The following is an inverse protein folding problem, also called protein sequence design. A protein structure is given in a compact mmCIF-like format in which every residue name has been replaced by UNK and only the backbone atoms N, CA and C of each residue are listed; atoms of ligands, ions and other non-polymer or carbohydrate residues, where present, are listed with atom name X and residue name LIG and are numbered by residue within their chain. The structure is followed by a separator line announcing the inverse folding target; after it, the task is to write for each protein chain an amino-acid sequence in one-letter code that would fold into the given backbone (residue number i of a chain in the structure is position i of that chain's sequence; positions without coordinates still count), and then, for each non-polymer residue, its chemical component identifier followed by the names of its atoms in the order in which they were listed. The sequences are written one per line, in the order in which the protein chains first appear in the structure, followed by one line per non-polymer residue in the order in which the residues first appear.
data_IF_061990307487
#
_entry.id   IF_061990307487
#
_cell.length_a   1.000
_cell.length_b   1.000
_cell.length_c   1.000
_cell.angle_alpha   90.00
_cell.angle_beta   90.00
_cell.angle_gamma   90.00
#
_symmetry.space_group_name_H-M   'P 1'
#
loop_
_entity.id
_entity.type
_entity.pdbx_description
1 polymer ?
#
# COMPACT_ATOMS: atom_id res chain seq x y z
N UNK A 1 -0.94 -0.86 30.25
CA UNK A 1 0.28 -1.04 29.30
C UNK A 1 -0.47 -0.17 28.21
N UNK A 2 0.79 0.98 27.78
CA UNK A 2 0.19 1.77 26.10
C UNK A 2 0.09 1.06 25.55
N UNK A 3 -1.25 0.88 24.26
CA UNK A 3 -0.95 0.14 23.48
C UNK A 3 0.12 0.29 22.75
N UNK A 4 0.58 -0.61 22.16
CA UNK A 4 1.62 -0.53 21.48
C UNK A 4 1.00 0.08 19.99
N UNK A 5 1.84 0.95 19.20
CA UNK A 5 1.39 1.66 18.32
C UNK A 5 1.74 0.29 17.13
N UNK A 6 1.13 0.44 16.23
CA UNK A 6 1.23 -0.53 14.91
C UNK A 6 1.01 -0.09 13.76
N UNK A 7 1.93 -0.68 12.72
CA UNK A 7 1.83 -0.76 10.95
C UNK A 7 0.62 -2.05 10.45
N UNK A 8 -0.09 -1.70 9.86
CA UNK A 8 -1.04 -2.82 9.82
C UNK A 8 -0.35 -3.26 7.82
N UNK A 9 -0.27 -4.26 7.83
CA UNK A 9 -0.32 -4.98 6.49
C UNK A 9 -1.03 -5.94 6.26
N UNK A 10 -1.76 -6.19 4.54
CA UNK A 10 -2.03 -7.03 3.75
C UNK A 10 -0.80 -7.27 2.72
N UNK A 11 -0.24 -8.66 2.68
CA UNK A 11 0.36 -8.99 1.50
C UNK A 11 0.20 -10.58 1.38
N UNK A 12 0.78 -10.70 -0.10
CA UNK A 12 0.40 -11.87 -0.84
C UNK A 12 1.83 -12.50 -1.21
N UNK A 13 2.67 -11.91 -1.28
CA UNK A 13 3.78 -12.12 -1.87
C UNK A 13 4.92 -11.26 -1.78
N UNK A 14 4.89 -10.91 -0.53
CA UNK A 14 5.94 -9.95 0.48
C UNK A 14 6.38 -9.09 0.33
N UNK A 15 6.10 -8.35 -0.99
CA UNK A 15 6.52 -6.90 -0.91
C UNK A 15 5.84 -5.95 -0.24
N UNK A 16 4.44 -5.90 0.09
CA UNK A 16 4.17 -4.89 1.55
C UNK A 16 4.72 -5.51 3.07
N UNK A 17 4.82 -6.72 3.02
CA UNK A 17 5.60 -6.91 4.29
C UNK A 17 6.98 -6.09 4.04
N UNK A 18 7.64 -6.03 3.35
CA UNK A 18 8.80 -5.68 3.50
C UNK A 18 8.96 -4.07 4.02
N UNK A 19 7.82 -3.47 3.20
CA UNK A 19 8.06 -2.08 3.42
C UNK A 19 7.21 -1.64 4.87
N UNK A 20 5.98 -3.00 5.18
CA UNK A 20 5.92 -2.56 6.74
C UNK A 20 6.57 -2.80 7.69
N UNK A 21 7.43 -4.15 7.73
CA UNK A 21 8.34 -4.34 8.85
C UNK A 21 9.47 -3.33 8.55
N UNK A 22 9.85 -2.47 7.14
CA UNK A 22 10.85 -1.37 7.65
C UNK A 22 10.06 -0.13 8.11
N UNK A 23 8.69 0.00 7.79
CA UNK A 23 8.45 1.32 8.75
C UNK A 23 7.91 0.89 9.79
N UNK A 24 7.36 -0.04 10.41
CA UNK A 24 7.57 -0.19 11.76
C UNK A 24 8.56 -0.04 12.69
N UNK A 25 9.90 -0.53 12.10
CA UNK A 25 11.19 -0.74 12.71
C UNK A 25 12.02 0.68 12.97
N UNK A 26 11.56 1.66 11.88
CA UNK A 26 11.93 3.08 12.00
C UNK A 26 11.17 3.89 12.84
N UNK A 27 9.70 3.46 13.00
CA UNK A 27 9.01 4.12 13.96
C UNK A 27 9.00 3.71 15.70
N UNK A 28 9.59 2.29 15.68
CA UNK A 28 9.71 1.76 16.81
C UNK A 28 8.53 0.85 17.60
N UNK A 29 7.59 0.64 16.14
CA UNK A 29 6.10 -0.15 16.18
C UNK A 29 6.30 -1.67 15.39
N UNK A 30 5.03 -2.33 15.87
CA UNK A 30 4.98 -3.67 15.58
C UNK A 30 4.25 -3.72 14.58
N UNK A 31 4.87 -4.57 13.24
CA UNK A 31 4.63 -4.77 11.54
C UNK A 31 3.23 -6.25 12.36
N UNK A 32 2.18 -5.49 11.83
CA UNK A 32 0.70 -6.58 11.64
C UNK A 32 0.35 -7.38 10.40
N UNK A 33 0.61 -8.56 10.64
CA UNK A 33 -0.58 -8.93 9.46
C UNK A 33 -1.94 -9.05 9.44
N UNK A 34 -2.67 -8.16 8.34
CA UNK A 34 -4.20 -8.65 8.12
C UNK A 34 -4.70 -8.64 6.80
N UNK A 35 -4.24 -9.97 5.90
CA UNK A 35 -4.36 -10.00 4.97
C UNK A 35 -5.49 -10.95 4.86
N UNK A 36 -5.78 -11.71 5.70
CA UNK A 36 -7.06 -12.63 5.61
C UNK A 36 -7.90 -12.43 6.99
N UNK A 37 -7.83 -11.04 7.53
CA UNK A 37 -8.38 -10.49 8.68
C UNK A 37 -9.16 -9.10 8.63
N UNK A 38 -10.10 -9.26 8.97
CA UNK A 38 -10.91 -7.61 9.06
C UNK A 38 -10.82 -7.16 10.40
N UNK A 39 -9.97 -6.19 10.33
CA UNK A 39 -9.55 -4.73 11.38
C UNK A 39 -10.95 -4.41 12.48
N UNK A 40 -10.51 -4.81 13.63
CA UNK A 40 -12.19 -4.07 14.56
C UNK A 40 -11.54 -2.59 14.28
N UNK A 41 -12.17 -1.37 14.30
CA UNK A 41 -12.05 0.17 14.65
C UNK A 41 -11.61 0.26 16.51
N UNK A 42 -12.31 -0.54 17.14
CA UNK A 42 -11.92 -0.53 18.71
C UNK A 42 -10.65 -0.05 18.80
N UNK A 43 -10.69 1.50 20.01
CA UNK A 43 -8.56 1.03 20.47
C UNK A 43 -8.11 1.43 19.63
N UNK A 44 -8.26 1.53 18.06
CA UNK A 44 -7.22 2.31 17.25
C UNK A 44 -7.15 3.91 17.51
N UNK A 45 -7.98 4.90 18.33
CA UNK A 45 -7.99 6.22 18.09
C UNK A 45 -6.68 6.06 18.97
N UNK A 46 -6.30 5.27 20.19
CA UNK A 46 -5.26 5.66 20.85
C UNK A 46 -3.53 5.22 20.19
N UNK A 47 -3.89 4.86 19.23
CA UNK A 47 -2.66 4.61 18.16
C UNK A 47 -2.42 5.27 16.93
N UNK A 48 -2.85 6.26 16.81
CA UNK A 48 -3.29 7.45 15.89
C UNK A 48 -1.46 8.10 15.75
N UNK A 49 -1.11 8.56 14.57
CA UNK A 49 -1.31 7.93 12.91
C UNK A 49 -1.43 6.54 13.18
N UNK A 50 -2.37 5.85 12.00
CA UNK A 50 -2.35 4.74 11.74
C UNK A 50 -2.14 4.68 9.93
N UNK A 51 -0.85 3.25 10.00
CA UNK A 51 -0.32 3.29 8.79
C UNK A 51 -0.80 1.98 8.18
N UNK A 52 -0.78 1.89 7.07
CA UNK A 52 -1.63 0.20 6.09
C UNK A 52 -0.97 0.31 5.05
N UNK A 53 -0.80 -0.76 4.90
CA UNK A 53 0.25 -0.60 3.67
C UNK A 53 -0.47 -2.14 2.88
N UNK A 54 -0.43 -2.80 1.67
CA UNK A 54 -1.53 -3.24 0.88
C UNK A 54 -0.93 -3.49 -0.63
N UNK A 55 -0.69 -4.37 -1.22
CA UNK A 55 -0.51 -4.80 -2.77
C UNK A 55 -2.16 -4.49 -3.25
N UNK A 56 -1.20 -3.66 -4.80
CA UNK A 56 -2.59 -3.93 -6.13
C UNK A 56 -2.82 -5.68 -6.34
N UNK A 57 -3.41 -5.95 -6.15
CA UNK A 57 -3.99 -7.54 -5.76
C UNK A 57 -5.35 -7.38 -7.34
N UNK A 58 -5.19 -7.81 -8.52
CA UNK A 58 -5.59 -7.47 -9.41
C UNK A 58 -6.57 -6.10 -9.45
N UNK A 59 -8.11 -6.27 -9.40
CA UNK A 59 -8.87 -5.37 -9.39
C UNK A 59 -9.02 -5.02 -7.82
N UNK A 60 -8.63 -5.50 -6.76
CA UNK A 60 -8.61 -5.28 -5.41
C UNK A 60 -7.19 -4.30 -5.02
N UNK A 61 -7.24 -3.37 -3.95
CA UNK A 61 -6.31 -2.92 -3.10
C UNK A 61 -6.51 -3.28 -2.15
N UNK A 62 -5.61 -4.17 -1.24
CA UNK A 62 -6.27 -5.02 -0.06
C UNK A 62 -5.89 -4.41 1.11
N UNK A 63 -6.76 -4.52 2.06
CA UNK A 63 -6.28 -3.78 3.37
C UNK A 63 -7.46 -2.04 3.30
N UNK A 64 -7.18 -1.57 1.83
CA UNK A 64 -8.06 -0.42 1.77
C UNK A 64 -9.45 -0.25 2.58
N UNK A 65 -10.32 -1.33 2.35
CA UNK A 65 -11.43 -1.31 3.63
C UNK A 65 -11.37 -1.28 4.95
N UNK A 66 -10.32 -1.99 5.40
CA UNK A 66 -10.15 -1.42 6.72
C UNK A 66 -9.52 -0.23 6.78
N UNK A 67 -8.59 0.22 6.02
CA UNK A 67 -8.11 1.70 6.45
C UNK A 67 -9.50 2.73 6.02
N UNK A 68 -10.16 2.70 5.01
CA UNK A 68 -11.31 3.55 5.21
C UNK A 68 -12.49 3.36 6.05
N UNK A 69 -12.20 2.21 6.44
CA UNK A 69 -13.08 1.81 8.00
C UNK A 69 -13.14 3.03 9.65
N UNK A 70 -11.21 2.77 9.55
CA UNK A 70 -10.70 3.23 10.48
C UNK A 70 -10.62 4.43 10.19
N UNK A 71 -10.42 5.07 9.09
CA UNK A 71 -10.78 6.25 8.90
C UNK A 71 -11.63 7.25 9.27
N UNK A 72 -12.93 6.53 9.17
CA UNK A 72 -14.13 7.13 8.82
C UNK A 72 -14.45 7.20 10.89
N UNK A 73 -14.17 6.12 11.30
CA UNK A 73 -14.06 6.32 12.75
C UNK A 73 -13.57 7.34 13.43
N UNK A 74 -11.88 7.30 13.09
CA UNK A 74 -10.81 7.91 13.48
C UNK A 74 -11.76 9.98 13.68
N UNK A 75 -12.05 10.18 12.11
CA UNK A 75 -12.48 11.58 12.08
C UNK A 75 -13.62 11.75 12.94
N UNK A 76 -14.48 10.81 13.03
CA UNK A 76 -15.75 11.09 13.95
C UNK A 76 -15.09 11.86 15.59
N UNK A 77 -14.11 10.74 16.06
CA UNK A 77 -13.49 10.76 17.24
C UNK A 77 -12.91 11.83 17.54
N UNK A 78 -12.24 12.39 16.35
CA UNK A 78 -10.98 13.71 16.28
C UNK A 78 -11.32 14.58 16.01
N UNK A 79 -12.52 15.15 15.28
CA UNK A 79 -13.45 15.94 14.65
C UNK A 79 -13.18 17.23 15.12
N UNK A 80 -12.79 17.70 16.69
CA UNK A 80 -12.87 18.48 17.61
C UNK A 80 -11.23 19.18 17.47
N UNK A 81 -10.18 18.37 17.13
CA UNK A 81 -9.04 18.17 17.00
C UNK A 81 -8.66 18.82 15.87
N UNK A 82 -8.97 18.95 14.87
CA UNK A 82 -8.76 19.44 13.37
C UNK A 82 -8.26 18.99 12.25
N UNK A 83 -9.10 18.92 11.28
CA UNK A 83 -8.89 17.67 10.22
C UNK A 83 -7.78 17.43 10.11
N UNK A 84 -6.98 16.29 10.86
CA UNK A 84 -6.11 16.27 10.29
C UNK A 84 -5.93 14.68 9.63
N UNK A 85 -5.34 14.18 8.36
CA UNK A 85 -5.72 12.98 7.55
C UNK A 85 -4.73 11.96 9.54
N UNK A 86 -5.56 11.57 10.01
CA UNK A 86 -4.99 10.33 10.72
C UNK A 86 -4.73 8.44 9.88
N UNK A 87 -4.97 8.99 8.92
CA UNK A 87 -4.68 7.33 8.56
C UNK A 87 -4.07 7.39 7.06
N UNK A 88 -2.86 6.68 6.47
CA UNK A 88 -2.39 6.28 5.88
C UNK A 88 -2.16 5.41 5.10
N UNK A 89 -2.53 5.31 4.04
CA UNK A 89 -1.71 4.00 3.14
C UNK A 89 -1.03 4.08 2.24
N UNK A 90 -0.10 2.93 2.42
CA UNK A 90 0.67 2.30 1.20
C UNK A 90 0.35 1.71 0.28
N UNK A 91 0.25 1.95 -1.03
CA UNK A 91 0.14 1.32 -1.84
C UNK A 91 1.60 0.74 -2.70
N UNK A 92 1.33 -0.58 -2.75
CA UNK A 92 2.43 -1.54 -3.35
C UNK A 92 1.97 -2.19 -4.50
N UNK A 93 2.51 -1.77 -6.11
CA UNK A 93 2.29 -2.21 -7.04
C UNK A 93 3.89 -2.37 -7.99
N UNK A 94 2.62 -2.64 -9.06
CA UNK A 94 3.57 -2.38 -10.53
C UNK A 94 3.57 -1.34 -11.45
N UNK A 95 3.55 -0.30 -11.07
CA UNK A 95 3.27 0.81 -11.84
C UNK A 95 4.44 1.83 -12.21
N UNK A 96 5.01 2.64 -12.75
CA UNK A 96 6.33 3.43 -12.53
C UNK A 96 5.65 4.20 -11.51
N UNK A 97 6.64 4.48 -10.50
CA UNK A 97 6.71 5.83 -9.35
C UNK A 97 6.00 7.05 -9.35
N UNK A 98 6.80 7.67 -10.71
CA UNK A 98 6.68 8.85 -10.64
C UNK A 98 4.65 9.10 -11.70
N UNK A 99 4.67 7.69 -12.24
CA UNK A 99 3.10 8.02 -12.38
C UNK A 99 1.97 7.44 -11.77
N UNK A 100 2.50 6.91 -10.96
CA UNK A 100 1.89 6.19 -10.23
C UNK A 100 1.55 7.76 -9.00
N UNK A 101 2.51 8.07 -8.54
CA UNK A 101 1.77 9.57 -7.69
C UNK A 101 1.26 10.61 -8.60
N UNK A 102 1.59 10.43 -9.82
CA UNK A 102 0.70 12.16 -10.23
C UNK A 102 -1.08 11.67 -10.76
N UNK A 103 -0.99 10.38 -11.11
CA UNK A 103 -2.35 9.60 -11.16
C UNK A 103 -3.02 9.36 -9.51
N UNK A 104 -2.50 8.92 -8.84
CA UNK A 104 -3.52 8.80 -7.42
C UNK A 104 -4.54 7.61 -7.67
N UNK A 105 -4.10 6.34 -8.38
CA UNK A 105 -4.96 5.64 -8.81
C UNK A 105 -5.78 4.70 -7.55
N UNK A 106 -4.78 4.81 -6.71
CA UNK A 106 -5.64 4.84 -5.29
C UNK A 106 -6.63 5.22 -4.82
N UNK A 107 -6.99 6.15 -5.19
CA UNK A 107 -8.00 7.05 -4.26
C UNK A 107 -9.33 6.43 -4.59
N UNK A 108 -9.52 5.93 -5.57
CA UNK A 108 -11.13 5.01 -5.97
C UNK A 108 -10.96 4.10 -5.16
N UNK A 109 -10.49 3.34 -4.24
CA UNK A 109 -10.72 2.35 -3.31
C UNK A 109 -11.31 2.88 -2.29
N UNK A 110 -10.83 3.57 -2.01
CA UNK A 110 -11.22 4.49 -0.71
C UNK A 110 -12.98 4.89 -0.58
N UNK A 111 -13.65 5.02 -1.53
CA UNK A 111 -14.71 5.82 -1.91
C UNK A 111 -15.20 7.39 -0.93
N UNK A 112 -16.00 7.51 -0.59
CA UNK A 112 -15.84 9.02 0.38
C UNK A 112 -14.87 9.03 1.22
N UNK A 113 -14.20 8.15 1.51
CA UNK A 113 -13.26 8.27 2.84
C UNK A 113 -11.81 8.22 2.08
N UNK A 114 -11.80 9.23 0.94
CA UNK A 114 -10.62 9.38 0.34
C UNK A 114 -9.93 10.88 0.53
N UNK A 115 -10.67 10.95 1.15
CA UNK A 115 -9.90 12.73 1.18
C UNK A 115 -9.55 12.63 2.97
N UNK A 116 -9.81 11.16 3.57
CA UNK A 116 -9.45 11.20 5.19
C UNK A 116 -8.05 10.38 5.24
N UNK A 117 -7.78 9.54 4.02
CA UNK A 117 -6.50 9.17 3.78
C UNK A 117 -5.67 9.39 3.21
N UNK A 118 -4.21 9.22 3.96
CA UNK A 118 -3.61 10.26 2.99
C UNK A 118 -2.53 8.73 2.42
N UNK A 119 -2.12 8.93 0.35
CA UNK A 119 -2.04 7.93 -0.38
C UNK A 119 -0.22 8.02 -0.49
N UNK A 120 0.15 6.77 -0.31
CA UNK A 120 1.58 7.10 -0.86
C UNK A 120 1.71 5.91 -1.98
N UNK A 121 2.75 6.19 -2.87
CA UNK A 121 3.29 4.56 -3.41
C UNK A 121 4.33 4.33 -3.32
N UNK A 122 4.65 2.74 -3.70
CA UNK A 122 6.15 2.20 -3.92
C UNK A 122 5.92 1.18 -4.49
N UNK A 123 7.14 0.89 -5.33
CA UNK A 123 7.28 -0.12 -6.23
C UNK A 123 7.30 -1.24 -5.63
N UNK A 124 6.36 -2.56 -6.52
CA UNK A 124 6.64 -4.11 -5.74
C UNK A 124 7.82 -4.59 -6.30
N UNK A 125 7.64 -6.08 -6.24
CA UNK A 125 8.10 -6.95 -6.72
C UNK A 125 6.72 -8.11 -7.72
N UNK A 126 7.73 -8.78 -8.53
CA UNK A 126 6.76 -9.74 -8.97
C UNK A 126 8.22 -10.76 -9.50
N UNK A 127 7.87 -12.27 -8.85
CA UNK A 127 8.15 -13.54 -9.57
C UNK A 127 7.42 -14.69 -9.86
N UNK A 128 6.83 -14.52 -11.44
CA UNK A 128 5.81 -15.07 -12.13
C UNK A 128 6.19 -16.58 -11.80
N UNK A 129 6.82 -17.29 -11.58
CA UNK A 129 6.56 -18.87 -11.25
C UNK A 129 6.19 -18.86 -9.52
N UNK A 130 6.28 -17.96 -9.01
CA UNK A 130 5.50 -18.39 -7.78
C UNK A 130 4.22 -17.78 -7.35
N UNK A 131 3.43 -17.22 -8.38
CA UNK A 131 1.83 -16.54 -8.77
C UNK A 131 1.04 -17.97 -8.73
N UNK A 132 0.03 -17.47 -8.20
CA UNK A 132 -1.35 -18.40 -7.92
C UNK A 132 -1.86 -18.46 -9.56
N UNK A 133 -2.48 -19.46 -9.88
CA UNK A 133 -2.92 -19.59 -11.37
C UNK A 133 -3.55 -18.40 -11.82
N UNK A 134 -4.84 -18.05 -11.33
CA UNK A 134 -5.19 -16.60 -11.98
C UNK A 134 -4.74 -15.36 -11.76
N UNK A 135 -3.42 -15.27 -11.09
CA UNK A 135 -2.72 -14.05 -11.34
C UNK A 135 -1.66 -13.78 -12.16
N UNK A 136 -1.65 -15.28 -12.48
CA UNK A 136 -0.52 -15.71 -13.66
C UNK A 136 -0.80 -15.31 -15.35
N UNK A 137 -2.31 -15.27 -15.09
CA UNK A 137 -3.16 -14.76 -16.00
C UNK A 137 -2.92 -13.45 -16.38
N UNK A 138 -3.45 -12.51 -15.29
CA UNK A 138 -3.46 -11.15 -15.11
C UNK A 138 -2.25 -10.60 -15.52
N UNK A 139 -1.33 -10.94 -15.02
CA UNK A 139 0.41 -10.71 -15.22
C UNK A 139 0.64 -10.60 -16.87
N UNK A 140 0.07 -12.15 -17.33
CA UNK A 140 0.13 -12.41 -18.51
C UNK A 140 -0.17 -11.39 -19.53
N UNK A 141 -1.51 -10.83 -19.31
CA UNK A 141 -2.33 -10.05 -19.98
C UNK A 141 -1.37 -8.55 -19.87
N UNK A 142 -1.32 -8.21 -18.62
CA UNK A 142 -0.23 -7.16 -18.49
C UNK A 142 0.91 -6.72 -19.17
N UNK A 143 1.50 -7.62 -19.40
CA UNK A 143 3.18 -7.69 -20.12
C UNK A 143 2.51 -7.99 -21.54
N UNK A 144 1.28 -8.40 -21.82
CA UNK A 144 1.15 -8.35 -24.05
C UNK A 144 0.73 -6.95 -23.99
N UNK A 145 0.19 -6.31 -23.01
CA UNK A 145 -0.49 -4.96 -22.93
C UNK A 145 0.98 -4.12 -23.15
N UNK A 146 1.87 -3.97 -22.27
CA UNK A 146 2.85 -3.51 -22.16
C UNK A 146 3.79 -3.77 -23.67
N UNK A 147 3.81 -5.11 -23.88
CA UNK A 147 4.79 -5.08 -25.12
C UNK A 147 4.40 -4.14 -26.49
N UNK A 148 2.96 -3.86 -26.56
CA UNK A 148 2.62 -3.64 -27.97
C UNK A 148 1.84 -2.31 -27.51
N UNK A 149 2.03 -1.34 -26.25
CA UNK A 149 1.80 0.11 -26.01
C UNK A 149 2.69 0.88 -26.29
N UNK A 150 2.79 2.18 -27.11
CA UNK A 150 3.17 2.81 -27.62
C UNK A 150 3.46 3.80 -26.33
N UNK A 151 5.07 4.12 -26.54
CA UNK A 151 5.68 5.35 -25.49
C UNK A 151 5.55 4.42 -24.43
N UNK A 152 5.79 2.99 -23.70
CA UNK A 152 6.33 2.33 -22.82
C UNK A 152 7.14 3.26 -22.01
N UNK A 153 6.81 3.29 -20.40
CA UNK A 153 8.34 3.85 -19.36
C UNK A 153 9.38 2.76 -19.84
N UNK A 154 10.30 3.44 -19.61
CA UNK A 154 11.63 2.38 -18.96
C UNK A 154 11.13 1.34 -18.08
N UNK A 155 10.59 1.77 -16.60
CA UNK A 155 9.73 0.41 -15.65
C UNK A 155 9.29 -0.86 -16.85
N UNK A 156 8.19 0.30 -17.51
CA UNK A 156 7.29 -0.83 -17.95
C UNK A 156 8.12 -2.01 -18.91
N UNK A 157 8.66 -1.32 -19.99
CA UNK A 157 10.20 -2.13 -20.92
C UNK A 157 10.47 -2.89 -19.88
N UNK A 158 11.25 -2.77 -18.79
CA UNK A 158 12.26 -3.75 -18.13
C UNK A 158 11.10 -4.77 -17.27
N UNK A 159 10.08 -4.40 -17.19
CA UNK A 159 9.26 -5.31 -16.66
C UNK A 159 8.86 -6.22 -17.57
N UNK A 160 8.70 -5.81 -18.73
CA UNK A 160 8.82 -6.87 -20.55
C UNK A 160 9.89 -7.71 -20.02
N UNK A 161 10.61 -6.63 -20.71
CA UNK A 161 11.89 -7.53 -20.90
C UNK A 161 12.44 -8.73 -19.43
N UNK A 162 11.76 -8.13 -18.26
CA UNK A 162 12.31 -9.78 -17.16
C UNK A 162 10.92 -10.64 -17.61
N UNK A 163 10.06 -10.44 -18.21
CA UNK A 163 9.29 -12.16 -18.27
C UNK A 163 8.44 -12.02 -16.93
N UNK A 164 8.37 -10.77 -16.20
CA UNK A 164 7.76 -10.70 -14.95
C UNK A 164 9.05 -12.18 -14.01
N UNK A 165 9.90 -13.06 -14.31
CA UNK A 165 10.10 -13.79 -13.53
C UNK A 165 11.21 -13.54 -12.27
N UNK A 166 11.78 -12.06 -12.83
CA UNK A 166 12.61 -11.45 -11.64
C UNK A 166 12.74 -9.64 -11.47
N UNK A 167 11.40 -9.49 -11.65
CA UNK A 167 11.42 -7.97 -11.66
C UNK A 167 11.34 -7.68 -10.37
N UNK A 168 12.05 -7.25 -9.73
CA UNK A 168 12.11 -6.71 -8.18
C UNK A 168 12.57 -5.40 -8.14
N UNK A 169 11.35 -4.27 -8.20
CA UNK A 169 11.68 -2.71 -7.75
C UNK A 169 11.14 -2.66 -6.16
N UNK A 170 11.61 -3.29 -5.06
CA UNK A 170 11.22 -3.12 -3.94
C UNK A 170 12.54 -2.33 -3.16
N UNK A 171 12.17 -1.18 -2.83
CA UNK A 171 13.42 -0.58 -2.02
C UNK A 171 12.26 0.25 -0.76
N UNK A 172 12.99 -0.28 -0.03
CA UNK A 172 12.30 0.11 0.90
C UNK A 172 12.56 1.79 1.68
N UNK A 173 13.63 2.00 1.18
CA UNK A 173 14.14 3.87 1.50
C UNK A 173 12.82 4.24 0.94
N UNK A 174 11.68 3.93 -0.10
CA UNK A 174 11.09 4.46 -0.36
C UNK A 174 9.72 5.25 0.03
N UNK A 175 9.79 4.62 1.47
CA UNK A 175 8.97 4.57 2.50
C UNK A 175 9.30 5.81 3.51
N UNK A 176 10.45 6.51 3.36
CA UNK A 176 10.95 7.74 4.12
C UNK A 176 9.44 8.82 4.14
N UNK A 177 8.96 8.99 2.99
CA UNK A 177 7.80 9.99 3.17
C UNK A 177 6.90 9.80 3.65
N UNK A 178 5.97 8.47 4.18
CA UNK A 178 5.54 7.80 5.16
C UNK A 178 5.96 8.07 6.59
N UNK A 179 6.92 7.94 7.02
CA UNK A 179 7.52 8.23 7.93
C UNK A 179 7.48 9.34 8.62
N UNK A 180 7.75 10.28 7.74
CA UNK A 180 8.12 11.89 8.28
C UNK A 180 6.57 12.12 8.11
N UNK A 181 5.25 11.28 7.55
CA UNK A 181 4.26 12.10 7.98
C UNK A 181 4.08 11.66 8.82
N UNK A 182 4.01 10.43 9.36
CA UNK A 182 3.53 9.89 11.23
C UNK A 182 4.52 10.38 12.19
N UNK A 183 5.41 10.98 11.34
CA UNK A 183 6.31 11.97 12.70
C UNK A 183 5.60 13.42 13.10
N UNK A 184 5.36 13.86 12.07
CA UNK A 184 4.33 14.90 12.08
C UNK A 184 3.01 15.00 12.73
N UNK A 185 2.61 14.19 13.40
CA UNK A 185 1.42 13.72 13.61
C UNK A 185 0.83 13.65 15.70
#
# INVERSE_FOLDING_TARGET
MPAEKRVFFSSVYGSSQAYAEEIAKQLGREAVDITDVELPSEGLVEEAPLIFVGPVYGVKLLGAENAACVARELDKALISQGSAKHVAFVSVGLTDPEKAAKKDSSAKFFGDEKDRVERFYVPGRIHYPKLKLAHRTAIKAMLLYYSSKPGATAFERELVASGAIGFDKVDVSLAAPVIKWAETR
#
